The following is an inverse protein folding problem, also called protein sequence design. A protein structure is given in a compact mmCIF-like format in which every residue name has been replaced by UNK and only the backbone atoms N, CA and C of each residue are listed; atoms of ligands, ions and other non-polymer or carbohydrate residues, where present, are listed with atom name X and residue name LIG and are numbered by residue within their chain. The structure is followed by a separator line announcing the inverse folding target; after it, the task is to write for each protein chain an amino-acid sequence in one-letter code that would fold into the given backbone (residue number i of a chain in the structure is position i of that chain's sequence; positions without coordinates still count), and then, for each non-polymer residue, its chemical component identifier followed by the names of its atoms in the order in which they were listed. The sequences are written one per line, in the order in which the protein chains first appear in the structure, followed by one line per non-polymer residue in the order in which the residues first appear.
data_IF_946248230743
#
_entry.id   IF_946248230743
#
_cell.length_a   1.000
_cell.length_b   1.000
_cell.length_c   1.000
_cell.angle_alpha   90.00
_cell.angle_beta   90.00
_cell.angle_gamma   90.00
#
_symmetry.space_group_name_H-M   'P 1'
#
loop_
_entity.id
_entity.type
_entity.pdbx_description
1 polymer ?
#
# COMPACT_ATOMS: atom_id res chain seq x y z
N UNK A 1 8.57 -4.08 4.77
CA UNK A 1 8.23 -5.89 4.18
C UNK A 1 6.73 -5.68 3.36
N UNK A 2 6.58 -6.39 2.57
CA UNK A 2 5.00 -7.43 2.16
C UNK A 2 4.24 -7.49 2.93
N UNK A 3 3.98 -7.24 3.67
CA UNK A 3 2.58 -7.65 4.79
C UNK A 3 1.74 -8.54 4.16
N UNK A 4 0.93 -8.07 3.46
CA UNK A 4 -0.57 -8.87 2.08
C UNK A 4 0.22 -8.39 1.01
N UNK A 5 0.42 -9.05 -0.29
CA UNK A 5 0.46 -8.84 -1.32
C UNK A 5 -0.77 -9.12 -1.77
N UNK A 6 -1.17 -8.99 -3.58
CA UNK A 6 -2.31 -9.32 -4.31
C UNK A 6 -3.25 -10.57 -4.17
N UNK A 7 -2.63 -11.75 -3.95
CA UNK A 7 -2.68 -13.17 -3.00
C UNK A 7 -3.86 -13.21 -1.98
N UNK A 8 -3.92 -12.06 -1.27
CA UNK A 8 -4.08 -11.90 0.11
C UNK A 8 -3.79 -12.72 1.17
N UNK A 9 -2.62 -13.19 0.99
CA UNK A 9 -2.34 -13.99 2.21
C UNK A 9 -1.73 -12.55 2.99
N UNK A 10 -1.90 -13.40 4.13
CA UNK A 10 -1.57 -11.55 5.27
C UNK A 10 0.12 -12.69 5.74
N UNK A 11 0.78 -12.29 6.50
CA UNK A 11 2.05 -12.52 6.66
C UNK A 11 1.87 -11.71 8.39
N UNK A 12 0.86 -11.87 9.05
CA UNK A 12 0.80 -10.94 9.95
C UNK A 12 -0.25 -11.54 10.53
N UNK A 13 -0.63 -12.12 11.93
CA UNK A 13 -1.72 -12.56 12.21
C UNK A 13 -2.89 -11.67 12.47
N UNK A 14 -3.55 -11.29 11.06
CA UNK A 14 -4.80 -10.70 10.93
C UNK A 14 -6.16 -11.70 11.86
N UNK A 15 -6.64 -11.02 12.54
CA UNK A 15 -8.51 -10.58 12.85
C UNK A 15 -9.27 -10.95 12.06
N UNK A 16 -9.39 -10.64 11.13
CA UNK A 16 -9.99 -10.21 10.07
C UNK A 16 -10.15 -11.74 8.70
N UNK A 17 -9.09 -12.17 8.64
CA UNK A 17 -9.39 -13.33 7.79
C UNK A 17 -8.58 -14.63 8.42
N UNK A 18 -8.72 -15.64 8.16
CA UNK A 18 -8.03 -16.98 8.27
C UNK A 18 -7.05 -16.97 7.44
N UNK A 19 -6.65 -16.39 6.34
CA UNK A 19 -5.88 -16.78 5.13
C UNK A 19 -4.63 -15.73 5.64
N UNK A 20 -4.36 -16.59 6.62
CA UNK A 20 -2.77 -16.15 7.14
C UNK A 20 -1.86 -16.50 7.90
N UNK A 21 -0.61 -16.00 8.25
CA UNK A 21 0.54 -16.96 8.45
C UNK A 21 0.30 -18.46 9.53
N UNK A 22 -0.42 -17.55 11.01
CA UNK A 22 -1.10 -18.31 12.07
C UNK A 22 -1.80 -19.63 11.62
N UNK A 23 -2.48 -19.72 10.37
CA UNK A 23 -3.15 -20.75 9.83
C UNK A 23 -2.08 -22.15 9.26
N UNK A 24 -0.89 -21.70 8.95
CA UNK A 24 0.49 -22.30 8.60
C UNK A 24 1.42 -22.87 9.74
N UNK A 25 1.77 -23.96 9.27
CA UNK A 25 2.67 -24.79 9.86
C UNK A 25 3.77 -24.07 11.03
N UNK A 26 3.89 -22.67 10.17
CA UNK A 26 5.21 -21.98 10.59
C UNK A 26 5.13 -21.56 12.27
N UNK A 27 5.98 -21.75 12.55
CA UNK A 27 6.21 -21.74 14.57
C UNK A 27 4.75 -22.64 14.74
N UNK A 28 4.24 -23.69 14.53
CA UNK A 28 2.83 -24.40 15.24
C UNK A 28 2.07 -23.25 15.19
N UNK A 29 1.42 -22.31 14.43
CA UNK A 29 0.61 -21.62 14.18
C UNK A 29 0.79 -20.37 14.70
N UNK A 30 2.21 -20.39 16.01
CA UNK A 30 2.24 -19.37 17.27
C UNK A 30 3.20 -18.12 16.14
N UNK A 31 3.66 -17.98 14.99
CA UNK A 31 4.71 -17.02 14.29
C UNK A 31 3.85 -15.72 13.72
N UNK A 32 4.59 -14.71 13.26
CA UNK A 32 4.02 -13.66 12.92
C UNK A 32 5.43 -12.67 12.51
N UNK A 33 5.56 -13.27 11.00
CA UNK A 33 6.72 -12.59 10.30
C UNK A 33 6.98 -10.58 10.49
N UNK A 34 5.43 -10.07 10.42
CA UNK A 34 5.37 -8.83 10.20
C UNK A 34 5.89 -8.08 11.84
N UNK A 35 5.15 -8.88 12.77
CA UNK A 35 5.92 -8.72 14.57
C UNK A 35 7.77 -9.25 14.55
N UNK A 36 7.74 -9.80 14.33
CA UNK A 36 9.50 -10.90 14.37
C UNK A 36 10.29 -9.75 13.80
N UNK A 37 10.03 -9.25 12.60
CA UNK A 37 10.68 -7.95 11.68
C UNK A 37 10.91 -6.72 12.43
N UNK A 38 9.42 -6.49 12.83
CA UNK A 38 9.27 -5.28 13.84
C UNK A 38 10.09 -4.95 15.27
N UNK A 39 9.88 -6.06 15.91
CA UNK A 39 11.26 -6.73 16.89
C UNK A 39 12.73 -6.40 16.35
N UNK A 40 12.95 -7.10 15.55
CA UNK A 40 14.25 -6.92 14.68
C UNK A 40 14.74 -5.55 14.66
N UNK A 41 13.84 -4.58 14.02
CA UNK A 41 13.94 -3.51 13.22
C UNK A 41 14.33 -2.70 14.84
N UNK A 42 13.55 -2.69 15.68
CA UNK A 42 13.51 -2.35 17.19
C UNK A 42 14.95 -2.59 17.94
N UNK A 43 15.60 -3.65 17.73
CA UNK A 43 16.70 -4.16 18.58
C UNK A 43 17.78 -3.79 17.84
N UNK A 44 17.50 -3.18 16.13
CA UNK A 44 18.96 -3.06 15.85
C UNK A 44 18.80 -1.43 15.41
N UNK A 45 17.68 -0.82 15.50
CA UNK A 45 18.01 0.71 15.32
C UNK A 45 17.36 0.85 13.66
N UNK A 46 16.77 -0.58 13.22
CA UNK A 46 16.28 0.01 12.06
C UNK A 46 14.64 0.56 11.57
N UNK A 47 14.28 1.51 10.62
CA UNK A 47 12.92 1.54 10.24
C UNK A 47 11.70 0.56 9.85
N UNK A 48 11.05 0.77 10.45
CA UNK A 48 9.91 -0.70 9.91
C UNK A 48 8.80 0.02 8.41
N UNK A 49 9.15 -0.43 7.42
CA UNK A 49 8.49 -0.27 6.22
C UNK A 49 7.49 -1.22 6.14
N UNK A 50 6.19 -1.22 5.84
CA UNK A 50 5.37 -2.10 5.71
C UNK A 50 4.55 -1.44 4.28
N UNK A 51 4.42 -2.88 3.06
CA UNK A 51 3.26 -3.04 2.24
C UNK A 51 2.23 -3.36 2.27
N UNK A 52 1.50 -2.66 2.30
CA UNK A 52 0.02 -3.78 1.94
C UNK A 52 -0.59 -3.30 0.76
N UNK A 53 -0.89 -4.71 -0.13
CA UNK A 53 -1.66 -4.51 -1.54
C UNK A 53 -3.59 -4.01 -1.25
N UNK A 54 -3.82 -3.11 -1.49
CA UNK A 54 -5.35 -2.93 -1.76
C UNK A 54 -6.07 -3.56 -2.34
N UNK A 55 -4.79 -4.08 -3.58
CA UNK A 55 -5.87 -5.39 -4.34
C UNK A 55 -5.68 -6.68 -3.62
N UNK A 56 -6.67 -7.28 -3.75
CA UNK A 56 -6.99 -8.90 -3.02
C UNK A 56 -7.61 -10.04 -3.63
N UNK A 57 -7.12 -10.93 -4.01
CA UNK A 57 -7.69 -11.74 -4.94
C UNK A 57 -8.20 -13.10 -4.44
N UNK A 58 -8.22 -12.80 -2.57
CA UNK A 58 -8.45 -13.94 -1.92
C UNK A 58 -10.18 -14.05 -1.22
N UNK A 59 -10.07 -11.56 -0.62
CA UNK A 59 -11.06 -11.66 0.40
C UNK A 59 -12.69 -11.49 -0.69
N UNK A 60 -13.87 -12.06 -0.06
CA UNK A 60 -15.08 -12.02 -1.04
C UNK A 60 -15.40 -11.11 -1.61
N UNK A 61 -14.90 -9.99 -0.23
CA UNK A 61 -15.81 -8.85 -0.65
C UNK A 61 -14.83 -7.61 -1.26
N UNK A 62 -14.17 -8.01 -1.56
CA UNK A 62 -13.44 -7.17 -2.63
C UNK A 62 -14.26 -6.95 -4.19
N UNK A 63 -14.76 -5.66 -4.19
CA UNK A 63 -14.88 -5.40 -5.51
C UNK A 63 -16.84 -4.62 -4.80
N UNK A 64 -16.57 -4.27 -3.50
CA UNK A 64 -17.63 -4.04 -2.81
C UNK A 64 -17.23 -2.58 -1.65
N UNK A 65 -18.21 -2.08 -0.90
CA UNK A 65 -17.67 -1.07 0.04
C UNK A 65 -17.05 -1.72 1.02
N UNK A 66 -17.88 -2.74 1.68
CA UNK A 66 -17.51 -3.57 2.33
C UNK A 66 -16.13 -4.03 2.56
N UNK A 67 -15.25 -3.97 1.21
CA UNK A 67 -13.93 -4.41 0.93
C UNK A 67 -13.16 -3.20 1.91
N UNK A 68 -13.68 -1.86 1.51
CA UNK A 68 -12.69 -0.56 2.07
C UNK A 68 -12.85 -0.56 3.94
N UNK A 69 -13.82 -1.48 4.43
CA UNK A 69 -14.03 -1.73 5.76
C UNK A 69 -12.86 -2.66 6.39
N UNK A 70 -12.77 -3.42 5.34
CA UNK A 70 -11.84 -4.67 5.28
C UNK A 70 -10.47 -4.54 5.39
N UNK A 71 -10.20 -3.36 4.77
CA UNK A 71 -9.46 -2.95 4.33
C UNK A 71 -8.31 -2.11 5.14
N UNK A 72 -9.29 -0.84 6.05
CA UNK A 72 -8.91 0.12 6.87
C UNK A 72 -8.54 -0.92 8.55
N UNK A 73 -9.72 -1.95 8.46
CA UNK A 73 -9.30 -2.92 9.59
C UNK A 73 -7.94 -3.43 9.51
N UNK A 74 -7.39 -3.99 8.46
CA UNK A 74 -6.14 -4.39 8.78
C UNK A 74 -5.06 -3.37 8.66
N UNK A 75 -5.48 -2.43 8.31
CA UNK A 75 -4.36 -1.34 8.13
C UNK A 75 -4.41 -0.58 9.69
N UNK A 76 -5.76 -0.74 10.49
CA UNK A 76 -5.44 -0.56 11.83
C UNK A 76 -4.73 -1.48 12.51
N UNK A 77 -4.57 -2.70 12.43
CA UNK A 77 -4.06 -4.17 13.25
C UNK A 77 -2.69 -3.81 13.00
N UNK A 78 -2.17 -3.34 11.62
CA UNK A 78 -1.00 -2.75 11.31
C UNK A 78 -0.46 -2.05 12.33
N UNK A 79 -1.20 -0.83 12.28
CA UNK A 79 -0.72 0.51 12.96
C UNK A 79 -0.91 0.21 14.19
N UNK A 80 -1.71 -0.55 14.93
CA UNK A 80 -1.41 -0.60 16.39
C UNK A 80 -0.83 -1.99 16.94
N UNK A 81 -0.45 -2.94 16.67
CA UNK A 81 -0.01 -4.02 17.16
C UNK A 81 1.84 -4.21 16.54
N UNK A 82 1.83 -3.83 15.95
CA UNK A 82 3.79 -3.44 15.46
C UNK A 82 4.68 -2.69 15.76
N UNK A 83 4.28 -1.58 16.64
CA UNK A 83 4.97 -0.69 16.99
C UNK A 83 5.06 0.88 15.93
N UNK A 84 6.04 1.17 16.13
CA UNK A 84 6.20 2.49 14.93
C UNK A 84 6.44 2.38 13.60
N UNK A 85 5.41 2.87 13.06
CA UNK A 85 5.78 2.66 11.47
C UNK A 85 6.60 3.58 10.28
N UNK A 86 7.58 3.52 10.02
CA UNK A 86 8.00 4.71 9.38
C UNK A 86 7.83 5.03 8.10
N UNK A 87 7.41 3.62 7.22
CA UNK A 87 6.49 3.76 5.68
C UNK A 87 5.64 2.93 5.60
N UNK A 88 4.14 3.65 4.66
CA UNK A 88 3.38 2.43 4.19
C UNK A 88 3.65 2.95 2.82
N UNK A 89 3.58 1.91 2.03
CA UNK A 89 3.73 1.92 0.77
C UNK A 89 2.81 1.34 -0.16
N UNK A 90 1.62 1.85 -0.65
CA UNK A 90 0.63 1.12 -1.23
C UNK A 90 0.84 1.53 -3.06
N UNK A 91 0.34 -0.23 -3.36
CA UNK A 91 -0.02 -0.43 -4.81
C UNK A 91 -0.65 0.34 -5.51
N UNK A 92 -0.95 0.71 -6.46
CA UNK A 92 -1.38 1.22 -7.40
C UNK A 92 -2.64 0.28 -8.30
N UNK A 93 -1.62 -1.20 -8.39
CA UNK A 93 -2.41 -1.88 -9.22
C UNK A 93 -3.98 -2.88 -8.59
N UNK A 94 -4.88 -2.64 -9.80
CA UNK A 94 -6.34 -3.04 -9.18
C UNK A 94 -6.88 -4.22 -10.54
N UNK A 95 -6.47 -4.99 -9.91
CA UNK A 95 -6.95 -6.05 -11.10
C UNK A 95 -8.35 -6.69 -10.72
N UNK A 96 -8.94 -7.68 -10.99
CA UNK A 96 -10.46 -8.29 -10.92
C UNK A 96 -10.08 -9.16 -9.57
N UNK A 97 -11.14 -9.11 -8.76
CA UNK A 97 -10.91 -10.12 -7.13
C UNK A 97 -11.22 -11.67 -8.27
N UNK A 98 -11.60 -12.59 -7.24
CA UNK A 98 -12.28 -13.55 -7.36
C UNK A 98 -13.43 -13.76 -7.85
N UNK A 99 -14.44 -12.68 -7.49
CA UNK A 99 -15.65 -12.30 -7.53
C UNK A 99 -15.54 -11.35 -9.21
N UNK A 100 -14.64 -11.30 -10.30
CA UNK A 100 -14.54 -10.91 -11.34
C UNK A 100 -15.04 -9.39 -11.51
N UNK A 101 -14.92 -8.64 -10.30
CA UNK A 101 -15.03 -7.15 -9.91
C UNK A 101 -13.82 -6.50 -9.40
N UNK A 102 -13.33 -5.31 -10.32
CA UNK A 102 -12.09 -4.57 -10.03
C UNK A 102 -12.98 -3.80 -8.37
N UNK A 103 -12.07 -3.02 -7.63
CA UNK A 103 -12.45 -2.32 -6.33
C UNK A 103 -12.47 -1.16 -6.75
N UNK A 104 -12.96 -0.51 -6.20
CA UNK A 104 -13.10 1.21 -5.73
C UNK A 104 -12.40 1.31 -4.20
N UNK A 105 -11.18 1.86 -4.17
CA UNK A 105 -10.42 1.68 -3.10
C UNK A 105 -10.30 3.61 -2.86
N UNK A 106 -10.87 3.57 -1.76
CA UNK A 106 -11.32 4.68 -0.56
C UNK A 106 -9.71 5.18 0.16
N UNK A 107 -8.62 5.87 -0.79
CA UNK A 107 -8.08 6.07 0.13
C UNK A 107 -8.04 7.24 0.88
N UNK A 108 -8.42 8.58 0.76
CA UNK A 108 -8.66 9.34 1.65
C UNK A 108 -8.74 8.53 3.41
N UNK A 109 -9.93 7.59 3.28
CA UNK A 109 -9.90 6.84 4.68
C UNK A 109 -9.07 5.73 4.89
N UNK A 110 -8.26 5.27 3.79
CA UNK A 110 -7.09 4.64 4.03
C UNK A 110 -6.25 5.66 4.78
N UNK A 111 -5.85 6.52 4.32
CA UNK A 111 -4.92 7.22 5.03
C UNK A 111 -4.96 7.70 6.10
N UNK A 112 -6.27 8.67 6.29
CA UNK A 112 -7.24 8.92 7.70
C UNK A 112 -6.84 7.70 8.67
N UNK A 113 -6.93 6.63 8.37
CA UNK A 113 -6.72 5.90 8.82
C UNK A 113 -5.79 5.20 9.79
N UNK A 114 -4.09 5.13 8.63
CA UNK A 114 -2.53 5.22 8.82
C UNK A 114 -2.25 6.77 9.90
N UNK A 115 -2.90 7.67 9.61
CA UNK A 115 -2.71 9.30 10.72
C UNK A 115 -2.80 9.17 11.45
N UNK A 116 -4.20 8.75 11.56
CA UNK A 116 -4.29 8.66 13.52
C UNK A 116 -4.10 7.83 14.26
N UNK A 117 -3.24 6.45 13.91
CA UNK A 117 -2.29 6.02 14.66
C UNK A 117 -1.19 5.65 14.64
N UNK A 118 -0.36 6.10 12.81
CA UNK A 118 0.65 6.26 13.20
C UNK A 118 1.04 8.00 12.32
N UNK A 119 0.79 8.99 12.87
CA UNK A 119 0.88 10.47 12.42
C UNK A 119 2.20 10.98 11.71
N UNK A 120 3.09 10.04 12.10
CA UNK A 120 4.78 10.79 11.53
C UNK A 120 4.42 9.63 10.49
N UNK A 121 3.96 8.58 10.30
CA UNK A 121 4.18 7.46 8.99
C UNK A 121 4.34 8.22 7.51
N UNK A 122 5.25 8.36 6.53
CA UNK A 122 5.37 8.32 5.08
C UNK A 122 4.37 7.49 4.25
N UNK A 123 3.52 7.93 3.74
CA UNK A 123 2.43 7.27 2.79
C UNK A 123 3.31 7.28 1.32
N UNK A 124 3.58 6.26 1.11
CA UNK A 124 4.12 6.08 -0.11
C UNK A 124 3.80 5.55 -1.83
N UNK A 125 3.89 5.66 -2.62
CA UNK A 125 4.14 5.35 -3.95
C UNK A 125 2.50 6.15 -4.69
N UNK A 126 1.00 5.45 -4.26
CA UNK A 126 -0.17 5.46 -4.30
C UNK A 126 -0.65 6.79 -2.82
N UNK A 127 0.40 6.91 -1.96
CA UNK A 127 0.30 7.81 -0.69
C UNK A 127 0.36 9.45 -1.01
N UNK A 128 -0.06 9.97 -0.15
CA UNK A 128 0.03 11.84 -0.86
C UNK A 128 0.91 12.34 -0.48
N UNK A 129 2.77 11.47 0.34
CA UNK A 129 3.92 12.17 0.78
C UNK A 129 4.75 12.11 -0.24
N UNK A 130 4.92 10.71 -0.82
CA UNK A 130 6.07 9.85 -1.34
C UNK A 130 5.29 9.81 -2.84
N UNK A 131 5.99 10.29 -3.82
CA UNK A 131 5.24 9.48 -5.41
C UNK A 131 6.76 8.45 -5.52
N UNK A 132 6.21 7.32 -6.17
CA UNK A 132 6.98 6.52 -6.94
C UNK A 132 7.34 7.30 -8.23
N UNK A 133 8.80 6.96 -8.94
CA UNK A 133 9.20 7.82 -9.95
C UNK A 133 9.92 6.29 -10.82
N UNK A 134 9.43 5.33 -10.07
CA UNK A 134 9.96 3.78 -10.91
C UNK A 134 9.04 3.50 -11.85
N UNK A 135 9.29 2.41 -12.71
CA UNK A 135 8.36 1.64 -13.47
C UNK A 135 8.53 0.34 -13.60
N UNK A 136 7.90 -0.57 -14.20
CA UNK A 136 7.90 -2.25 -13.97
C UNK A 136 8.94 -2.84 -15.09
N UNK A 137 9.52 -1.69 -15.73
CA UNK A 137 10.73 -1.62 -17.43
C UNK A 137 11.68 -1.92 -17.06
N UNK A 138 12.04 -1.34 -15.21
CA UNK A 138 13.54 -1.29 -14.50
C UNK A 138 14.00 0.02 -15.28
N UNK A 139 14.12 0.80 -15.81
CA UNK A 139 14.14 2.04 -16.87
C UNK A 139 13.47 3.26 -16.31
N UNK A 140 14.95 4.59 -15.87
CA UNK A 140 14.23 5.60 -15.35
C UNK A 140 14.24 6.18 -16.93
N UNK A 141 13.44 7.31 -16.42
CA UNK A 141 12.50 8.31 -17.62
C UNK A 141 14.17 9.28 -17.72
N UNK A 142 14.15 10.08 -18.78
CA UNK A 142 15.34 10.61 -19.24
C UNK A 142 14.74 12.06 -18.58
N UNK A 143 13.76 12.19 -18.13
CA UNK A 143 13.37 13.96 -17.67
C UNK A 143 12.32 13.33 -16.41
N UNK A 144 12.06 13.56 -15.05
CA UNK A 144 11.48 12.94 -14.13
C UNK A 144 11.70 14.42 -13.25
N UNK A 145 10.70 14.84 -12.42
CA UNK A 145 11.02 15.62 -11.96
C UNK A 145 10.42 14.70 -9.95
N UNK A 146 11.53 15.69 -9.03
CA UNK A 146 11.42 15.09 -7.54
C UNK A 146 10.23 15.41 -6.94
N UNK A 147 9.41 16.67 -7.38
CA UNK A 147 8.55 16.84 -6.88
C UNK A 147 7.05 16.95 -7.71
N UNK A 148 6.05 16.99 -7.75
CA UNK A 148 4.87 16.74 -8.33
C UNK A 148 3.32 17.61 -7.21
N UNK A 149 3.17 18.58 -8.33
CA UNK A 149 1.40 19.30 -7.22
C UNK A 149 0.94 18.08 -6.88
N UNK A 150 0.31 18.26 -5.53
CA UNK A 150 -0.70 17.47 -4.51
C UNK A 150 -1.51 17.23 -5.52
N UNK A 151 -2.36 18.12 -6.49
CA UNK A 151 -3.72 17.89 -7.01
C UNK A 151 -3.72 16.88 -8.42
N UNK A 152 -2.20 16.79 -8.66
CA UNK A 152 -1.98 15.69 -9.74
C UNK A 152 -2.29 14.20 -9.19
N UNK A 153 -1.97 13.93 -7.97
CA UNK A 153 -2.26 12.80 -7.33
C UNK A 153 -3.81 12.30 -7.72
N UNK A 154 -4.12 12.03 -9.07
CA UNK A 154 -5.16 11.36 -9.42
C UNK A 154 -4.88 9.26 -9.18
N UNK A 155 -5.03 8.53 -8.27
CA UNK A 155 -3.99 7.93 -7.88
C UNK A 155 -4.19 6.21 -9.10
N UNK A 156 -5.37 6.43 -9.26
CA UNK A 156 -5.86 5.40 -10.66
C UNK A 156 -4.84 6.05 -11.86
N UNK A 157 -4.93 7.18 -12.07
CA UNK A 157 -4.40 7.66 -13.49
C UNK A 157 -2.98 7.87 -13.31
N UNK A 158 -2.44 8.40 -12.62
CA UNK A 158 -0.85 8.33 -12.25
C UNK A 158 -0.54 7.11 -12.09
N UNK A 159 -1.11 6.26 -11.59
CA UNK A 159 -0.16 4.76 -11.63
C UNK A 159 -0.16 4.57 -12.80
N UNK A 160 -1.72 4.10 -14.15
CA UNK A 160 -1.28 3.82 -15.06
C UNK A 160 -0.51 4.64 -16.34
N UNK A 161 -0.11 5.91 -15.62
CA UNK A 161 0.61 6.71 -16.64
C UNK A 161 2.25 6.84 -15.96
N UNK A 162 2.07 6.11 -14.65
CA UNK A 162 3.62 6.08 -14.31
C UNK A 162 4.52 4.82 -14.99
N UNK A 163 3.51 3.63 -15.11
CA UNK A 163 3.68 2.48 -15.95
C UNK A 163 4.21 2.43 -17.46
N UNK A 164 4.02 3.71 -17.90
CA UNK A 164 3.83 4.02 -19.80
C UNK A 164 4.83 4.85 -19.49
N UNK A 165 6.07 4.62 -20.22
CA UNK A 165 7.09 5.91 -20.57
C UNK A 165 6.92 7.23 -20.80
N UNK A 166 5.89 7.34 -21.22
CA UNK A 166 5.66 8.68 -21.97
C UNK A 166 4.46 9.50 -20.92
N UNK A 167 4.18 8.58 -20.07
CA UNK A 167 2.58 9.07 -19.28
C UNK A 167 3.23 10.35 -18.36
N UNK A 168 4.22 10.04 -17.72
CA UNK A 168 4.20 11.29 -16.36
C UNK A 168 5.15 12.27 -17.11
N UNK A 169 5.64 12.68 -17.90
CA UNK A 169 5.71 13.66 -18.41
C UNK A 169 4.45 14.74 -18.93
N UNK A 170 4.04 13.76 -19.79
CA UNK A 170 2.51 14.20 -20.78
C UNK A 170 1.88 15.20 -19.84
N UNK A 171 1.66 14.26 -18.45
CA UNK A 171 0.86 15.11 -17.63
C UNK A 171 1.86 16.06 -16.62
N UNK A 172 2.88 16.31 -17.01
CA UNK A 172 3.78 17.54 -16.42
C UNK A 172 3.64 18.55 -17.17
N UNK A 173 3.63 18.26 -18.56
CA UNK A 173 3.17 19.33 -19.49
C UNK A 173 2.58 20.18 -19.80
N UNK A 174 1.29 19.26 -19.39
CA UNK A 174 0.18 20.22 -19.26
C UNK A 174 -0.49 21.04 -18.33
N UNK A 175 0.40 21.17 -16.94
CA UNK A 175 0.57 21.80 -15.49
C UNK A 175 0.90 23.44 -16.47
N UNK A 176 0.25 23.95 -16.48
CA UNK A 176 -0.01 25.66 -16.71
C UNK A 176 0.36 26.20 -15.53
N UNK A 177 1.86 26.90 -16.05
CA UNK A 177 2.96 27.41 -14.51
C UNK A 177 2.20 28.60 -14.71
N UNK A 178 0.77 29.01 -14.74
CA UNK A 178 0.80 30.03 -14.29
C UNK A 178 -0.09 30.62 -13.45
N UNK A 179 -0.21 29.64 -12.19
CA UNK A 179 -0.92 29.39 -10.69
C UNK A 179 0.13 29.44 -9.56
#
# INVERSE_FOLDING_TARGET
ITAKHHDGFCLFNSKYTDYCIRNTPYKSGQGDIVKELSESCKKFGFKLGIYLSPWDRHEPTYGTEAYNDYFCNQLEELCTNYGDIFCFWFDGACGEGKNGKKQRYDWERYYATIHKYQPNAALSNCGPDIRWIGNESGKARKAEWSVVPKRLQVYDEVMRQSQQEEGAFKMLSQIDHTD
#
